data_IF_187254376299
#
_entry.id   IF_187254376299
#
_cell.length_a   1.000
_cell.length_b   1.000
_cell.length_c   1.000
_cell.angle_alpha   90.00
_cell.angle_beta   90.00
_cell.angle_gamma   90.00
#
_symmetry.space_group_name_H-M   'P 1'
#
loop_
_entity.id
_entity.type
_entity.pdbx_description
1 polymer ?
#
# COMPACT_ATOMS: atom_id res chain seq x y z
N UNK A 1 -8.09 34.54 -38.10
CA UNK A 1 -9.46 34.60 -37.26
C UNK A 1 -9.68 33.43 -37.93
N UNK A 2 -10.15 32.02 -37.50
CA UNK A 2 -9.28 31.20 -35.74
C UNK A 2 -8.06 30.05 -36.25
N UNK A 3 -7.42 30.89 -35.14
CA UNK A 3 -6.51 29.56 -34.79
C UNK A 3 -6.56 28.77 -33.84
N UNK A 4 -7.56 27.41 -34.21
CA UNK A 4 -7.87 26.40 -33.19
C UNK A 4 -6.42 26.05 -32.58
N UNK A 5 -6.02 26.41 -31.90
CA UNK A 5 -4.98 25.99 -30.59
C UNK A 5 -5.83 24.65 -29.78
N UNK A 6 -5.42 23.53 -29.37
CA UNK A 6 -5.23 23.31 -28.22
C UNK A 6 -6.44 22.35 -28.39
N UNK A 7 -6.05 20.80 -28.69
CA UNK A 7 -5.57 19.98 -27.35
C UNK A 7 -4.19 18.87 -28.26
N UNK A 8 -3.06 19.38 -27.37
CA UNK A 8 -2.10 18.62 -26.95
C UNK A 8 -2.11 18.33 -25.54
N UNK A 9 -3.12 17.77 -25.07
CA UNK A 9 -3.17 17.15 -23.60
C UNK A 9 -1.59 16.66 -23.69
N UNK A 10 -0.68 16.89 -22.82
CA UNK A 10 0.39 16.41 -22.38
C UNK A 10 -0.13 14.80 -21.82
N UNK A 11 0.43 13.90 -22.22
CA UNK A 11 -0.57 12.22 -21.97
C UNK A 11 0.15 12.33 -20.38
N UNK A 12 -0.09 11.11 -20.02
CA UNK A 12 0.25 10.51 -19.03
C UNK A 12 0.19 10.73 -17.65
N UNK A 13 -0.57 11.08 -17.08
CA UNK A 13 -1.02 10.84 -15.42
C UNK A 13 -2.14 10.05 -15.24
N UNK A 14 -2.01 8.49 -15.93
CA UNK A 14 -2.46 7.42 -15.39
C UNK A 14 -2.18 7.18 -13.63
N UNK A 15 -2.82 7.63 -12.51
CA UNK A 15 -2.50 7.31 -11.42
C UNK A 15 -1.48 5.74 -11.27
N UNK A 16 -0.72 5.62 -11.18
CA UNK A 16 0.05 4.29 -11.37
C UNK A 16 -0.63 3.49 -10.58
N UNK A 17 -1.14 2.62 -10.90
CA UNK A 17 -2.36 1.75 -10.56
C UNK A 17 -1.52 0.82 -9.60
N UNK A 18 -0.44 0.78 -9.52
CA UNK A 18 0.57 -0.30 -8.79
C UNK A 18 0.52 0.93 -7.32
N UNK A 19 0.33 0.33 -6.42
CA UNK A 19 0.35 0.63 -4.79
C UNK A 19 2.19 1.14 -4.96
N UNK A 20 2.04 1.97 -3.72
CA UNK A 20 3.77 2.48 -3.38
C UNK A 20 4.18 1.18 -3.17
N UNK A 21 5.89 0.37 -3.06
CA UNK A 21 6.68 -0.71 -2.78
C UNK A 21 5.66 -0.63 -0.89
N UNK A 22 6.17 0.15 -0.39
CA UNK A 22 5.98 -0.12 1.28
C UNK A 22 4.78 -0.16 1.77
N UNK A 23 3.79 -0.35 0.80
CA UNK A 23 2.14 -0.44 1.00
C UNK A 23 1.77 -2.08 0.14
N UNK A 24 2.50 -2.47 -0.22
CA UNK A 24 2.72 -3.70 -0.99
C UNK A 24 3.48 -4.80 0.46
N UNK A 25 4.25 -4.43 0.61
CA UNK A 25 4.86 -4.95 1.79
C UNK A 25 4.04 -5.02 2.69
N UNK A 26 3.08 -3.69 3.03
CA UNK A 26 2.40 -3.75 4.62
C UNK A 26 1.47 -5.25 4.03
N UNK A 27 0.72 -5.07 2.94
CA UNK A 27 -0.34 -5.83 2.21
C UNK A 27 0.22 -7.30 2.17
N UNK A 28 1.15 -7.76 1.90
CA UNK A 28 1.89 -8.70 1.91
C UNK A 28 1.81 -9.60 3.25
N UNK A 29 2.26 -9.04 4.17
CA UNK A 29 2.61 -8.95 5.47
C UNK A 29 1.64 -9.09 6.38
N UNK A 30 0.19 -8.44 6.13
CA UNK A 30 -0.77 -8.64 6.70
C UNK A 30 -1.73 -9.66 6.38
N UNK A 31 -1.71 -10.20 4.92
CA UNK A 31 -2.17 -10.97 4.55
C UNK A 31 -1.68 -12.74 5.30
N UNK A 32 -0.09 -12.59 5.32
CA UNK A 32 0.53 -13.52 6.12
C UNK A 32 -0.08 -13.33 7.32
N UNK A 33 0.16 -12.43 8.19
CA UNK A 33 -0.30 -13.10 9.56
C UNK A 33 -2.26 -13.55 9.47
N UNK A 34 -2.88 -12.49 8.84
CA UNK A 34 -3.89 -13.04 8.49
C UNK A 34 -4.03 -15.04 8.65
N UNK A 35 -3.67 -15.35 7.47
CA UNK A 35 -3.42 -16.54 7.21
C UNK A 35 -2.87 -17.18 8.51
N UNK A 36 -1.88 -17.22 9.11
CA UNK A 36 -1.07 -17.89 10.28
C UNK A 36 -2.32 -17.91 10.92
N UNK A 37 -3.39 -16.19 11.78
CA UNK A 37 -3.96 -16.54 12.20
C UNK A 37 -4.73 -17.51 12.68
N UNK A 38 -5.53 -17.72 11.25
CA UNK A 38 -6.46 -18.21 10.61
C UNK A 38 -6.64 -20.00 10.62
N UNK A 39 -5.31 -20.41 10.89
CA UNK A 39 -4.67 -21.63 10.82
C UNK A 39 -4.59 -21.93 11.83
N UNK A 40 -4.48 -20.83 12.96
CA UNK A 40 -4.46 -21.18 14.30
C UNK A 40 -2.48 -21.50 14.55
N UNK A 41 -2.07 -21.33 13.82
CA UNK A 41 -0.66 -21.24 14.22
C UNK A 41 -0.06 -19.45 14.61
N UNK A 42 -0.85 -18.54 15.25
CA UNK A 42 -0.98 -17.52 15.57
C UNK A 42 -1.78 -16.91 16.30
N UNK A 43 -1.39 -16.60 17.89
CA UNK A 43 -2.47 -16.19 18.87
C UNK A 43 -2.72 -14.43 18.28
N UNK A 44 -4.22 -14.09 18.93
CA UNK A 44 -4.70 -13.04 18.57
C UNK A 44 -3.94 -11.76 19.19
N UNK A 45 -3.30 -11.92 20.34
CA UNK A 45 -2.32 -11.07 21.24
C UNK A 45 -1.26 -11.11 20.28
N UNK A 46 -0.51 -12.02 19.49
CA UNK A 46 0.78 -11.88 18.49
C UNK A 46 0.05 -11.23 17.38
N UNK A 47 -0.48 -11.75 16.86
CA UNK A 47 -1.23 -11.10 15.38
C UNK A 47 -1.18 -9.67 15.41
N UNK A 48 -1.94 -9.38 16.60
CA UNK A 48 -2.04 -7.90 16.73
C UNK A 48 -1.00 -7.44 16.92
N UNK A 49 -0.31 -7.58 17.62
CA UNK A 49 1.25 -6.97 18.20
C UNK A 49 1.98 -6.88 16.17
N UNK A 50 2.17 -8.24 15.69
CA UNK A 50 3.00 -7.80 14.62
C UNK A 50 2.25 -7.17 13.45
N UNK A 51 1.04 -7.34 13.84
CA UNK A 51 0.27 -6.19 12.62
C UNK A 51 0.42 -4.90 13.16
N UNK A 52 0.51 -4.44 14.41
CA UNK A 52 1.13 -3.02 14.65
C UNK A 52 2.36 -2.31 14.61
N UNK A 53 3.29 -3.54 14.41
CA UNK A 53 4.81 -3.27 13.81
C UNK A 53 4.87 -2.74 12.53
N UNK A 54 3.96 -3.45 11.51
CA UNK A 54 3.96 -3.35 10.12
C UNK A 54 3.45 -1.95 9.94
N UNK A 55 2.38 -1.19 10.86
CA UNK A 55 1.88 -0.39 11.24
C UNK A 55 2.26 0.98 11.19
N UNK A 56 3.18 0.41 12.38
CA UNK A 56 4.67 1.45 12.67
C UNK A 56 5.42 1.92 11.67
N UNK A 57 6.08 0.51 11.00
CA UNK A 57 6.75 0.73 9.52
C UNK A 57 6.04 1.79 8.39
N UNK A 58 5.22 1.21 8.28
CA UNK A 58 4.22 1.79 6.85
C UNK A 58 4.67 3.56 7.61
N UNK A 59 3.75 3.58 8.64
CA UNK A 59 3.77 5.27 9.39
C UNK A 59 5.17 6.18 9.07
N UNK A 60 6.16 5.25 9.57
CA UNK A 60 7.64 5.83 9.11
C UNK A 60 8.02 6.05 8.17
N UNK A 61 7.46 4.92 7.37
CA UNK A 61 7.86 5.54 5.78
C UNK A 61 7.27 6.87 4.89
N UNK A 62 6.28 7.32 5.39
CA UNK A 62 5.76 8.38 5.11
C UNK A 62 5.87 9.49 6.18
N UNK A 63 6.24 8.92 7.25
CA UNK A 63 6.43 10.63 7.53
C UNK A 63 7.85 10.90 7.62
N UNK A 64 8.95 10.34 6.87
CA UNK A 64 10.12 10.65 6.14
C UNK A 64 10.69 11.78 5.31
#
# INVERSE_FOLDING_TARGET
MTDELEDDTPGDDQPSDEPPEAVREFIDAAEQIYYEYNEGYLDPDAALSRLGDHVAELRDTYEE
#
